data_IF_759722184410
#
_entry.id   IF_759722184410
#
_cell.length_a   1.000
_cell.length_b   1.000
_cell.length_c   1.000
_cell.angle_alpha   90.00
_cell.angle_beta   90.00
_cell.angle_gamma   90.00
#
_symmetry.space_group_name_H-M   'P 1'
#
loop_
_entity.id
_entity.type
_entity.pdbx_description
1 polymer ?
#
# COMPACT_ATOMS: atom_id res chain seq x y z
N UNK A 1 8.36 -17.15 -5.66
CA UNK A 1 8.59 -16.11 -4.28
C UNK A 1 8.37 -14.92 -4.96
N UNK A 2 7.17 -14.49 -4.89
CA UNK A 2 6.56 -12.62 -4.79
C UNK A 2 7.40 -11.58 -3.78
N UNK A 3 7.87 -10.37 -4.71
CA UNK A 3 8.26 -9.45 -4.00
C UNK A 3 7.51 -8.44 -3.48
N UNK A 4 7.42 -8.03 -2.07
CA UNK A 4 6.30 -6.89 -1.68
C UNK A 4 7.51 -6.05 -0.87
N UNK A 5 6.88 -4.80 -0.93
CA UNK A 5 7.49 -3.95 -0.68
C UNK A 5 6.87 -3.17 0.70
N UNK A 6 7.18 -3.19 1.75
CA UNK A 6 6.46 -2.27 2.91
C UNK A 6 6.97 -0.98 3.32
N UNK A 7 5.98 0.07 3.61
CA UNK A 7 6.64 1.39 4.34
C UNK A 7 5.21 1.77 5.38
N UNK A 8 5.60 2.71 5.93
CA UNK A 8 4.98 2.99 7.72
C UNK A 8 4.52 4.54 7.15
N UNK A 9 3.94 4.69 8.25
CA UNK A 9 3.48 6.60 8.63
C UNK A 9 3.70 6.22 10.50
N UNK A 10 4.02 7.01 11.36
CA UNK A 10 4.49 7.16 12.68
C UNK A 10 3.53 8.28 13.03
N UNK A 11 3.09 8.08 14.48
CA UNK A 11 3.35 9.69 15.18
C UNK A 11 4.29 9.35 16.21
N UNK A 12 5.48 10.25 16.25
CA UNK A 12 6.31 10.47 17.15
C UNK A 12 5.40 11.29 18.76
N UNK A 13 6.40 11.55 19.52
CA UNK A 13 6.26 11.73 20.97
C UNK A 13 5.28 13.57 20.71
N UNK A 14 5.89 13.86 19.79
CA UNK A 14 5.01 15.42 19.48
C UNK A 14 4.10 16.00 19.00
N UNK A 15 3.26 13.82 18.61
CA UNK A 15 2.17 14.12 17.74
C UNK A 15 2.19 14.45 16.00
N UNK A 16 3.40 14.44 15.76
CA UNK A 16 3.54 14.55 14.46
C UNK A 16 3.61 13.47 13.48
N UNK A 17 3.28 13.35 12.42
CA UNK A 17 3.40 12.11 11.73
C UNK A 17 4.64 11.91 10.95
N UNK A 18 5.32 10.51 11.37
CA UNK A 18 6.22 10.61 10.23
C UNK A 18 6.29 9.40 9.53
N UNK A 19 7.34 9.90 8.16
CA UNK A 19 7.18 8.91 7.16
C UNK A 19 8.56 7.88 7.74
N UNK A 20 8.32 6.15 6.92
CA UNK A 20 9.62 5.76 7.59
C UNK A 20 10.13 4.99 5.96
N UNK A 21 11.56 4.75 6.40
CA UNK A 21 11.42 3.88 4.94
C UNK A 21 11.41 2.66 4.23
N UNK A 22 10.89 2.72 3.35
CA UNK A 22 10.40 1.13 2.19
C UNK A 22 11.73 0.46 2.99
N UNK A 23 11.08 -1.04 2.89
CA UNK A 23 11.35 -2.43 3.36
C UNK A 23 10.99 -3.73 2.59
N UNK A 24 11.94 -4.42 1.81
CA UNK A 24 11.92 -5.43 0.99
C UNK A 24 10.64 -6.32 1.90
N UNK A 25 10.12 -6.94 1.99
CA UNK A 25 9.40 -8.11 2.09
C UNK A 25 9.54 -9.39 1.56
N UNK A 26 9.93 -10.24 2.03
CA UNK A 26 10.24 -11.84 1.36
C UNK A 26 9.18 -12.49 1.49
N UNK A 27 8.46 -12.98 0.68
CA UNK A 27 7.17 -13.46 1.14
C UNK A 27 6.57 -14.66 -0.05
N UNK A 28 6.07 -15.90 0.11
CA UNK A 28 5.22 -16.55 -0.43
C UNK A 28 3.37 -16.01 -0.75
N UNK A 29 3.26 -15.49 -0.17
CA UNK A 29 1.97 -14.74 0.23
C UNK A 29 1.40 -13.69 0.84
N UNK A 30 0.69 -12.43 0.13
CA UNK A 30 -0.03 -11.14 0.30
C UNK A 30 -0.46 -11.48 1.91
N UNK A 31 -0.81 -12.38 2.64
CA UNK A 31 -1.37 -12.12 3.80
C UNK A 31 0.17 -12.55 4.88
N UNK A 32 0.88 -13.20 4.52
CA UNK A 32 2.08 -13.32 5.12
C UNK A 32 2.72 -11.83 5.10
N UNK A 33 3.07 -11.25 3.74
CA UNK A 33 4.05 -9.86 3.67
C UNK A 33 2.92 -8.64 4.50
N UNK A 34 1.54 -8.69 4.81
CA UNK A 34 1.00 -8.14 5.07
C UNK A 34 1.10 -8.24 6.86
N UNK A 35 1.05 -9.55 6.90
CA UNK A 35 1.14 -9.84 8.85
C UNK A 35 2.56 -9.72 9.70
N UNK A 36 4.03 -9.80 8.43
CA UNK A 36 4.90 -8.75 8.72
C UNK A 36 5.52 -7.83 8.63
N UNK A 37 4.77 -7.32 7.62
CA UNK A 37 4.86 -5.91 7.36
C UNK A 37 4.74 -5.19 8.73
N UNK A 38 3.34 -5.80 9.30
CA UNK A 38 2.65 -4.79 10.24
C UNK A 38 3.37 -5.16 12.01
N UNK A 39 3.95 -6.08 11.67
CA UNK A 39 4.59 -6.71 13.35
C UNK A 39 6.28 -6.07 12.72
N UNK A 40 6.98 -5.59 11.93
CA UNK A 40 8.01 -5.30 12.19
C UNK A 40 7.73 -3.67 12.21
N UNK A 41 6.72 -3.08 11.58
CA UNK A 41 6.47 -1.87 11.74
C UNK A 41 5.85 -1.38 13.21
N UNK A 42 5.43 -2.18 13.91
CA UNK A 42 4.80 -1.89 14.99
C UNK A 42 6.05 -2.13 16.01
N UNK A 43 6.67 -2.97 15.65
CA UNK A 43 8.12 -3.24 16.49
C UNK A 43 8.87 -2.17 16.47
N UNK A 44 9.25 -1.59 15.53
CA UNK A 44 9.66 -0.19 15.17
C UNK A 44 9.09 1.19 16.03
N UNK A 45 7.67 1.20 16.11
CA UNK A 45 7.10 2.25 16.85
C UNK A 45 7.49 1.89 18.06
N UNK A 46 7.22 0.84 18.67
CA UNK A 46 7.44 0.11 19.95
C UNK A 46 8.79 0.85 20.59
N UNK A 47 9.91 -0.15 19.96
CA UNK A 47 11.30 0.43 20.17
C UNK A 47 11.46 2.14 20.56
N UNK A 48 10.73 2.91 19.15
CA UNK A 48 10.97 4.54 19.64
C UNK A 48 10.13 4.89 20.51
N UNK A 49 9.05 4.53 21.16
CA UNK A 49 7.68 5.35 21.86
C UNK A 49 6.79 5.51 20.95
N UNK A 50 6.59 5.50 19.90
CA UNK A 50 6.29 5.89 18.68
C UNK A 50 4.55 5.35 18.69
N UNK A 51 3.52 5.67 17.61
CA UNK A 51 2.50 4.82 17.91
C UNK A 51 2.73 4.78 16.42
N UNK A 52 2.10 3.99 15.76
CA UNK A 52 1.81 3.37 14.32
C UNK A 52 0.79 3.97 13.83
N UNK A 53 0.60 4.42 12.53
CA UNK A 53 -0.52 5.25 12.19
C UNK A 53 -1.28 4.47 11.10
N UNK A 54 -0.31 4.29 9.92
CA UNK A 54 -0.70 3.57 9.00
C UNK A 54 0.76 2.85 8.37
N UNK A 55 0.32 1.20 7.69
CA UNK A 55 1.07 0.46 6.97
C UNK A 55 0.38 0.37 5.16
N UNK A 56 1.68 0.21 4.52
CA UNK A 56 1.70 -0.21 2.90
C UNK A 56 2.07 -1.15 2.96
N UNK A 57 1.73 -1.65 1.75
CA UNK A 57 2.31 -3.37 1.70
C UNK A 57 2.40 -3.38 0.07
N UNK A 58 3.05 -2.97 -0.67
CA UNK A 58 2.89 -3.05 -2.08
C UNK A 58 3.65 -3.78 -3.07
N UNK A 59 3.03 -4.45 -3.73
CA UNK A 59 3.62 -5.47 -4.77
C UNK A 59 3.40 -5.15 -6.68
N UNK A 60 4.05 -5.86 -7.11
CA UNK A 60 3.64 -5.96 -8.53
C UNK A 60 2.76 -7.05 -8.45
N UNK A 61 1.50 -6.60 -9.48
CA UNK A 61 0.55 -7.29 -10.21
C UNK A 61 0.33 -7.32 -11.72
N UNK A 62 -1.07 -7.83 -12.26
CA UNK A 62 -0.32 -8.01 -13.39
C UNK A 62 -1.29 -6.59 -14.44
N UNK A 63 -1.84 -5.99 -13.65
CA UNK A 63 -2.30 -4.36 -14.18
C UNK A 63 -1.62 -3.55 -13.43
N UNK A 64 -0.71 -3.67 -12.89
CA UNK A 64 0.59 -2.61 -12.28
C UNK A 64 0.65 -2.85 -10.85
N UNK A 65 0.93 -1.88 -9.98
CA UNK A 65 0.84 -1.86 -8.33
C UNK A 65 -0.03 -2.53 -7.67
N UNK A 66 -0.28 -3.55 -6.84
CA UNK A 66 -0.87 -3.72 -5.85
C UNK A 66 -0.51 -2.90 -4.37
N UNK A 67 -1.43 -2.39 -3.53
CA UNK A 67 -1.60 -2.06 -2.75
C UNK A 67 -2.36 -2.09 -1.53
N UNK A 68 -1.54 -2.76 -0.49
CA UNK A 68 -2.54 -3.38 0.11
C UNK A 68 -1.76 -1.86 1.80
N UNK A 69 -3.11 -1.43 1.90
CA UNK A 69 -2.87 -0.36 3.63
C UNK A 69 -3.75 -0.73 4.31
N UNK A 70 -3.25 -0.88 5.37
CA UNK A 70 -4.00 -0.62 6.99
C UNK A 70 -3.77 0.31 7.62
N UNK A 71 -4.94 1.63 8.10
CA UNK A 71 -5.11 1.75 9.02
C UNK A 71 -5.05 1.24 11.00
N UNK A 72 -4.13 2.48 11.34
CA UNK A 72 -4.10 1.24 12.95
C UNK A 72 -5.78 1.10 13.67
N UNK A 73 -5.87 2.92 13.37
CA UNK A 73 -7.13 2.90 13.42
C UNK A 73 -8.30 2.00 12.98
N UNK A 74 -8.26 1.33 12.06
CA UNK A 74 -9.24 0.11 11.63
C UNK A 74 -8.27 -1.04 11.45
N UNK A 75 -9.50 -2.35 11.27
CA UNK A 75 -9.24 -3.80 12.00
C UNK A 75 -8.75 -4.10 10.52
N UNK A 76 -9.14 -3.50 8.87
CA UNK A 76 -9.36 -4.29 7.69
C UNK A 76 -8.26 -3.59 6.72
N UNK A 77 -7.59 -4.56 5.88
CA UNK A 77 -6.81 -4.04 4.92
C UNK A 77 -7.27 -3.19 3.91
N UNK A 78 -6.88 -2.26 3.26
CA UNK A 78 -7.94 -1.92 1.93
C UNK A 78 -6.88 -2.75 1.17
N UNK A 79 -7.43 -2.99 -0.42
CA UNK A 79 -6.24 -3.02 -1.09
C UNK A 79 -7.35 -2.38 -2.05
N UNK A 80 -6.10 -1.89 -3.23
CA UNK A 80 -6.71 -0.98 -4.60
C UNK A 80 -5.43 -1.15 -5.19
N UNK A 81 -5.55 -0.76 -6.91
CA UNK A 81 -4.14 -0.56 -7.68
C UNK A 81 -3.83 0.62 -7.13
N UNK A 82 -2.57 1.09 -6.98
CA UNK A 82 -1.93 2.03 -7.03
C UNK A 82 -2.29 3.16 -8.13
N UNK A 83 -3.07 4.21 -7.51
CA UNK A 83 -2.97 5.45 -8.66
C UNK A 83 -2.26 6.01 -9.41
N UNK A 84 -2.49 6.63 -10.66
CA UNK A 84 -1.82 7.35 -11.83
C UNK A 84 -0.69 8.32 -10.47
N UNK A 85 -1.15 8.93 -9.49
CA UNK A 85 -0.53 9.95 -8.48
C UNK A 85 -0.27 9.23 -7.40
N UNK A 86 0.50 8.49 -6.94
CA UNK A 86 0.45 7.65 -5.71
C UNK A 86 0.93 8.53 -4.93
N UNK A 87 0.50 8.47 -3.39
CA UNK A 87 0.85 9.12 -2.37
C UNK A 87 2.54 9.22 -2.24
N UNK A 88 3.30 10.21 -2.08
CA UNK A 88 5.00 9.66 -1.75
C UNK A 88 5.14 8.20 -0.97
N UNK A 89 4.38 7.78 -0.17
CA UNK A 89 4.64 6.49 0.31
C UNK A 89 4.83 5.72 -0.39
N UNK A 90 3.98 5.58 -1.31
CA UNK A 90 3.27 4.17 -2.12
C UNK A 90 4.42 4.57 -3.24
N UNK A 91 4.61 5.88 -3.89
CA UNK A 91 5.66 6.02 -4.68
C UNK A 91 6.74 5.41 -4.68
N UNK A 92 7.66 5.75 -3.24
CA UNK A 92 8.86 4.89 -2.82
C UNK A 92 8.75 3.23 -2.93
N UNK A 93 7.87 2.66 -2.77
CA UNK A 93 7.61 1.64 -2.50
C UNK A 93 7.80 0.90 -3.97
N UNK A 94 7.05 1.37 -5.00
CA UNK A 94 7.08 1.33 -6.32
C UNK A 94 8.23 1.46 -6.96
N UNK A 95 9.09 2.65 -6.67
CA UNK A 95 10.68 2.59 -7.22
C UNK A 95 11.24 1.40 -6.68
N UNK A 96 11.29 1.13 -5.40
CA UNK A 96 11.72 -0.07 -4.58
C UNK A 96 11.29 -0.87 -5.64
N UNK A 97 10.40 -1.35 -5.76
CA UNK A 97 9.80 -2.65 -6.96
C UNK A 97 10.27 -2.65 -8.56
N UNK A 98 11.73 -1.45 -8.80
CA UNK A 98 11.70 -1.49 -10.19
C UNK A 98 10.79 -0.92 -10.93
N UNK A 99 10.02 -0.17 -10.48
CA UNK A 99 8.76 0.39 -11.02
C UNK A 99 8.72 1.50 -11.35
N UNK A 100 8.61 2.26 -12.63
CA UNK A 100 8.27 3.31 -13.06
C UNK A 100 6.30 3.73 -12.63
N UNK A 101 6.18 4.42 -12.22
CA UNK A 101 3.82 5.10 -11.65
C UNK A 101 3.88 4.73 -13.12
N UNK A 102 2.57 3.55 -12.81
CA UNK A 102 1.45 3.20 -14.26
C UNK A 102 1.35 4.33 -14.65
N UNK A 103 1.61 4.46 -16.17
CA UNK A 103 1.75 5.70 -17.44
C UNK A 103 0.68 5.53 -18.01
N UNK A 104 -0.08 4.60 -17.75
CA UNK A 104 -1.35 3.71 -18.32
C UNK A 104 -2.80 3.65 -17.50
N UNK A 105 -3.69 4.38 -18.21
CA UNK A 105 -5.31 4.26 -17.32
C UNK A 105 -5.69 3.02 -16.90
N UNK A 106 -6.36 2.40 -16.15
CA UNK A 106 -6.74 1.36 -15.60
C UNK A 106 -7.84 0.71 -16.62
N UNK A 107 -7.46 -0.07 -16.96
CA UNK A 107 -8.28 -1.31 -17.87
C UNK A 107 -10.08 -0.32 -17.67
N UNK A 108 -10.58 -0.54 -18.82
CA UNK A 108 -12.30 -0.09 -18.34
C UNK A 108 -12.95 -1.08 -17.60
N UNK A 109 -12.58 -2.15 -17.66
CA UNK A 109 -12.90 -3.36 -16.85
C UNK A 109 -12.02 -3.99 -16.01
N UNK A 110 -12.14 -4.86 -14.92
CA UNK A 110 -11.31 -5.56 -14.42
C UNK A 110 -12.10 -6.74 -13.89
N UNK A 111 -12.20 -8.04 -13.45
CA UNK A 111 -12.69 -9.17 -13.05
C UNK A 111 -11.97 -9.59 -11.43
N UNK A 112 -12.34 -9.49 -10.80
CA UNK A 112 -12.19 -9.65 -9.34
C UNK A 112 -13.10 -10.91 -8.45
N UNK A 113 -12.85 -11.83 -8.31
CA UNK A 113 -13.58 -13.45 -7.75
C UNK A 113 -14.82 -13.39 -8.20
N UNK A 114 -14.62 -13.38 -10.15
CA UNK A 114 -15.94 -13.50 -10.67
C UNK A 114 -16.81 -12.39 -11.24
N UNK A 115 -16.39 -11.22 -10.55
CA UNK A 115 -17.27 -9.85 -10.69
C UNK A 115 -16.71 -9.01 -12.00
N UNK A 116 -17.59 -8.56 -13.07
CA UNK A 116 -16.80 -7.55 -13.64
C UNK A 116 -17.04 -6.32 -13.10
N UNK A 117 -16.19 -5.80 -12.78
CA UNK A 117 -16.48 -4.07 -12.08
C UNK A 117 -16.27 -3.31 -13.54
N UNK A 118 -16.76 -2.31 -14.01
CA UNK A 118 -16.90 -1.25 -15.36
C UNK A 118 -16.23 -0.15 -14.51
N UNK A 119 -15.56 0.76 -15.12
CA UNK A 119 -15.55 2.00 -14.46
C UNK A 119 -16.60 2.61 -15.01
N UNK A 120 -16.77 3.61 -13.97
CA UNK A 120 -18.14 4.62 -13.86
C UNK A 120 -17.64 5.74 -13.59
N UNK A 121 -18.34 7.01 -14.86
CA UNK A 121 -18.25 8.46 -14.68
C UNK A 121 -19.03 8.93 -13.81
N UNK A 122 -18.37 9.92 -13.70
CA UNK A 122 -19.32 11.26 -12.98
C UNK A 122 -19.31 11.99 -14.27
N UNK A 123 -20.73 11.94 -14.65
CA UNK A 123 -21.06 13.02 -15.36
C UNK A 123 -21.46 14.26 -14.72
N UNK A 124 -21.07 15.26 -14.93
CA UNK A 124 -21.49 16.55 -13.76
C UNK A 124 -22.81 17.04 -13.92
N UNK A 125 -22.88 18.36 -13.05
CA UNK A 125 -24.26 18.90 -12.71
C UNK A 125 -24.27 20.22 -13.60
N UNK A 126 -25.26 20.20 -14.72
CA UNK A 126 -25.31 21.63 -15.32
C UNK A 126 -25.53 22.71 -14.49
#
# INVERSE_FOLDING_TARGET
MTEFVSTATMRNDSGKLVYMRSKREASDTDTQARKAATRYWNGIADARGWELDRVYCVRRGSCGFVVSERRMDRRDWTRYLAPETPTAQVQVCIEELGGEPPTQPPPETMTINGWIYQRGEFLGEV
#
